data_IF_905792258499
#
_entry.id   IF_905792258499
#
_cell.length_a   1.000
_cell.length_b   1.000
_cell.length_c   1.000
_cell.angle_alpha   90.00
_cell.angle_beta   90.00
_cell.angle_gamma   90.00
#
_symmetry.space_group_name_H-M   'P 1'
#
loop_
_entity.id
_entity.type
_entity.pdbx_description
1 polymer ?
#
# COMPACT_ATOMS: atom_id res chain seq x y z
N UNK A 1 39.60 5.09 48.67
CA UNK A 1 39.70 4.14 47.69
C UNK A 1 38.08 3.48 47.27
N UNK A 2 37.31 4.27 47.33
CA UNK A 2 35.41 4.35 46.73
C UNK A 2 34.97 4.46 45.07
N UNK A 3 36.05 5.10 44.70
CA UNK A 3 35.86 5.47 43.08
C UNK A 3 35.20 4.62 41.80
N UNK A 4 36.47 3.68 42.31
CA UNK A 4 36.65 2.37 41.27
C UNK A 4 35.37 1.27 40.99
N UNK A 5 34.13 1.27 41.65
CA UNK A 5 33.10 0.65 41.02
C UNK A 5 32.33 1.61 40.48
N UNK A 6 32.22 3.26 40.85
CA UNK A 6 31.16 4.32 40.10
C UNK A 6 31.67 4.00 38.89
N UNK A 7 33.06 4.05 38.20
CA UNK A 7 33.65 4.56 36.92
C UNK A 7 33.01 3.30 35.87
N UNK A 8 33.03 2.00 36.63
CA UNK A 8 32.92 0.67 35.96
C UNK A 8 31.72 0.87 35.60
N UNK A 9 30.47 0.88 36.62
CA UNK A 9 28.95 0.86 35.72
C UNK A 9 28.99 2.34 35.26
N UNK A 10 29.27 3.37 35.09
CA UNK A 10 29.37 4.33 34.12
C UNK A 10 29.73 3.99 32.55
N UNK A 11 30.76 3.10 32.78
CA UNK A 11 31.00 2.70 31.02
C UNK A 11 29.94 1.40 30.70
N UNK A 12 29.51 0.76 31.79
CA UNK A 12 28.96 0.03 31.34
C UNK A 12 27.24 0.40 30.77
N UNK A 13 27.21 1.27 31.94
CA UNK A 13 25.70 2.18 31.07
C UNK A 13 26.26 2.90 29.61
N UNK A 14 27.09 3.64 29.34
CA UNK A 14 27.54 4.25 28.50
C UNK A 14 27.74 3.05 27.05
N UNK A 15 28.51 2.30 27.54
CA UNK A 15 28.40 1.08 26.48
C UNK A 15 26.92 0.94 25.88
N UNK A 16 26.16 -0.03 26.88
CA UNK A 16 24.48 0.01 26.61
C UNK A 16 24.16 1.00 25.78
N UNK A 17 24.15 1.96 25.96
CA UNK A 17 23.45 3.32 25.42
C UNK A 17 24.14 3.25 23.78
N UNK A 18 25.78 3.20 23.50
CA UNK A 18 25.80 3.29 22.51
C UNK A 18 25.62 1.95 21.75
N UNK A 19 25.17 0.97 22.21
CA UNK A 19 24.87 -0.24 20.99
C UNK A 19 23.42 0.44 20.86
N UNK A 20 22.28 0.40 22.33
CA UNK A 20 21.22 0.45 21.83
C UNK A 20 21.23 1.38 20.70
N UNK A 21 21.68 3.07 20.76
CA UNK A 21 21.63 3.78 19.78
C UNK A 21 21.71 3.26 17.99
N UNK A 22 22.93 2.36 18.51
CA UNK A 22 23.48 1.50 17.12
C UNK A 22 22.44 0.81 16.47
N UNK A 23 21.88 0.31 17.28
CA UNK A 23 20.54 -0.98 16.62
C UNK A 23 19.13 0.12 16.13
N UNK A 24 19.23 1.16 16.84
CA UNK A 24 18.27 2.03 16.31
C UNK A 24 18.43 2.91 15.61
N UNK A 25 19.70 3.13 14.79
CA UNK A 25 19.88 3.56 13.82
C UNK A 25 19.87 3.22 12.53
N UNK A 26 20.29 1.84 12.71
CA UNK A 26 20.46 0.50 12.08
C UNK A 26 18.96 -0.03 11.56
N UNK A 27 17.99 -0.08 12.57
CA UNK A 27 16.40 0.01 12.18
C UNK A 27 16.16 1.16 11.41
N UNK A 28 16.08 2.26 11.56
CA UNK A 28 15.64 3.41 11.21
C UNK A 28 16.06 3.24 9.84
N UNK A 29 17.41 2.92 9.41
CA UNK A 29 18.19 2.89 7.78
C UNK A 29 17.49 1.85 7.37
N UNK A 30 17.84 0.51 7.70
CA UNK A 30 16.42 -0.52 7.09
C UNK A 30 15.07 0.16 6.41
N UNK A 31 14.07 0.69 7.69
CA UNK A 31 12.69 1.29 7.12
C UNK A 31 12.82 2.47 6.30
N UNK A 32 14.54 3.25 6.49
CA UNK A 32 14.58 4.41 4.81
C UNK A 32 14.63 3.57 3.50
N UNK A 33 15.54 2.50 3.67
CA UNK A 33 15.86 1.79 2.37
C UNK A 33 14.57 1.16 1.96
N UNK A 34 13.79 0.34 2.64
CA UNK A 34 12.68 -0.30 2.79
C UNK A 34 11.46 0.62 2.15
N UNK A 35 11.46 1.47 2.37
CA UNK A 35 9.94 2.26 2.16
C UNK A 35 10.83 3.67 1.29
N UNK A 36 11.54 4.29 1.20
CA UNK A 36 12.43 4.85 0.59
C UNK A 36 12.24 4.82 -1.13
N UNK A 37 12.31 3.88 -1.43
CA UNK A 37 12.46 3.70 -3.00
C UNK A 37 10.50 3.95 -3.21
N UNK A 38 10.02 3.14 -2.75
CA UNK A 38 8.21 3.29 -2.47
C UNK A 38 7.56 4.71 -2.73
N UNK A 39 8.58 5.41 -1.39
CA UNK A 39 8.09 6.97 -1.26
C UNK A 39 8.39 7.72 -2.27
N UNK A 40 9.44 7.31 -3.02
CA UNK A 40 9.95 8.07 -4.38
C UNK A 40 9.30 8.44 -5.17
N UNK A 41 8.84 6.57 -5.80
CA UNK A 41 7.81 6.41 -6.83
C UNK A 41 6.37 7.15 -6.69
N UNK A 42 5.75 6.78 -5.32
CA UNK A 42 4.24 7.51 -4.89
C UNK A 42 4.83 9.30 -5.33
N UNK A 43 5.69 10.00 -4.67
CA UNK A 43 5.95 11.37 -5.03
C UNK A 43 6.06 11.77 -6.31
N UNK A 44 7.36 10.88 -7.25
CA UNK A 44 7.08 11.13 -8.56
C UNK A 44 6.22 10.60 -9.57
N UNK A 45 5.09 10.16 -8.81
CA UNK A 45 3.52 9.89 -9.86
C UNK A 45 2.86 10.72 -9.40
N UNK A 46 2.84 12.19 -8.56
CA UNK A 46 1.46 12.73 -8.05
C UNK A 46 1.07 12.40 -7.25
N UNK A 47 1.27 10.62 -6.61
CA UNK A 47 0.21 9.92 -5.81
C UNK A 47 1.05 10.56 -4.14
N UNK A 48 0.58 11.47 -3.74
CA UNK A 48 0.30 12.31 -2.83
C UNK A 48 0.03 10.87 -1.65
N UNK A 49 1.36 10.47 -0.96
CA UNK A 49 1.16 9.66 0.12
C UNK A 49 2.05 9.72 1.10
N UNK A 50 1.30 10.03 2.26
CA UNK A 50 2.24 10.59 3.58
C UNK A 50 3.29 9.45 3.78
N UNK A 51 3.95 9.88 4.65
CA UNK A 51 5.29 8.42 5.01
C UNK A 51 4.39 7.78 6.14
N UNK A 52 3.87 9.01 7.18
CA UNK A 52 2.74 8.06 8.33
C UNK A 52 1.73 7.30 7.79
N UNK A 53 1.07 7.31 6.83
CA UNK A 53 0.16 6.35 6.34
C UNK A 53 0.87 4.89 5.95
N UNK A 54 2.58 5.03 5.48
CA UNK A 54 2.83 4.26 5.18
C UNK A 54 3.67 3.30 6.63
N UNK A 55 3.44 3.75 7.13
CA UNK A 55 4.10 3.28 8.70
C UNK A 55 2.25 2.40 9.42
N UNK A 56 1.54 3.23 9.16
CA UNK A 56 0.51 3.28 9.88
C UNK A 56 0.10 1.68 8.97
N UNK A 57 -0.08 1.51 7.52
CA UNK A 57 -0.15 0.42 7.02
C UNK A 57 0.42 -0.70 7.56
N UNK A 58 1.47 -0.66 7.79
CA UNK A 58 2.27 -1.77 8.28
C UNK A 58 2.16 -2.35 9.50
N UNK A 59 1.46 -1.19 10.47
CA UNK A 59 0.61 -2.14 12.11
C UNK A 59 -0.60 -2.17 11.91
N UNK A 60 -1.35 -1.90 10.51
CA UNK A 60 -2.47 -2.98 10.02
C UNK A 60 -2.29 -3.90 9.61
N UNK A 61 -1.42 -4.27 9.27
CA UNK A 61 -0.90 -5.53 8.47
C UNK A 61 -1.25 -5.37 6.98
N UNK A 62 -1.50 -4.67 6.82
CA UNK A 62 -1.63 -3.68 5.08
C UNK A 62 -0.44 -3.69 4.14
N UNK A 63 -0.54 -4.67 3.25
CA UNK A 63 0.54 -4.56 2.27
C UNK A 63 1.12 -3.02 1.69
N UNK A 64 1.54 -1.99 2.36
CA UNK A 64 1.89 -0.69 1.87
C UNK A 64 1.98 -0.79 0.10
N UNK A 65 3.04 -1.48 -0.14
CA UNK A 65 3.72 -1.39 -1.54
C UNK A 65 2.02 -2.26 -2.43
N UNK A 66 0.59 -2.78 -2.13
CA UNK A 66 0.00 -2.96 -3.45
C UNK A 66 -0.96 -1.42 -3.05
N UNK A 67 -0.79 -1.18 -2.18
CA UNK A 67 -1.97 -0.08 -1.91
C UNK A 67 -1.40 1.26 -2.57
N UNK A 68 0.07 1.15 -2.47
CA UNK A 68 0.69 2.51 -3.21
C UNK A 68 0.51 2.25 -4.57
N UNK A 69 1.50 1.19 -5.47
CA UNK A 69 0.84 0.66 -6.43
C UNK A 69 -0.01 0.89 -7.40
N UNK A 70 -1.23 0.40 -6.66
CA UNK A 70 -2.30 0.74 -7.00
C UNK A 70 -3.19 2.03 -7.24
N UNK A 71 -2.56 2.85 -6.11
CA UNK A 71 -3.10 4.21 -6.37
C UNK A 71 -2.01 4.90 -7.67
N UNK A 72 -0.82 4.68 -7.80
CA UNK A 72 -0.09 5.11 -8.71
C UNK A 72 -0.68 4.89 -9.93
N UNK A 73 -1.20 3.36 -9.81
CA UNK A 73 -1.74 3.08 -11.24
C UNK A 73 -3.07 4.29 -11.44
N UNK A 74 -3.73 3.86 -10.53
CA UNK A 74 -5.62 4.86 -10.67
C UNK A 74 -4.44 6.33 -11.13
N UNK A 75 -3.99 7.06 -10.09
CA UNK A 75 -3.46 8.35 -10.99
C UNK A 75 -2.84 8.79 -11.82
N UNK A 76 -2.00 7.81 -12.46
CA UNK A 76 -1.68 7.85 -14.03
C UNK A 76 -2.78 7.28 -14.95
N UNK A 77 -3.60 7.31 -14.54
CA UNK A 77 -4.93 7.02 -15.27
C UNK A 77 -5.88 8.20 -15.41
N UNK A 78 -5.86 9.04 -14.25
CA UNK A 78 -6.67 9.94 -14.12
C UNK A 78 -7.73 9.77 -13.09
N UNK A 79 -7.49 8.66 -12.65
CA UNK A 79 -8.32 8.24 -11.16
C UNK A 79 -8.42 8.80 -9.88
N UNK A 80 -9.16 9.36 -9.46
CA UNK A 80 -8.67 9.51 -8.00
C UNK A 80 -9.09 8.66 -6.90
N UNK A 81 -8.16 7.54 -6.72
CA UNK A 81 -8.87 6.73 -5.91
C UNK A 81 -8.20 6.85 -4.12
N UNK A 82 -9.05 7.06 -3.25
CA UNK A 82 -8.14 7.73 -2.11
C UNK A 82 -7.65 6.25 -1.40
N UNK A 83 -6.10 7.08 -0.57
CA UNK A 83 -5.59 5.76 -0.09
C UNK A 83 -6.44 4.90 1.38
N UNK A 84 -7.22 5.43 1.63
CA UNK A 84 -8.09 4.79 3.04
C UNK A 84 -9.42 3.65 1.97
N UNK A 85 -9.73 4.10 0.74
CA UNK A 85 -10.84 3.08 0.26
C UNK A 85 -10.24 1.92 -0.28
N UNK A 86 -9.21 2.18 -0.80
CA UNK A 86 -7.48 0.72 -1.10
C UNK A 86 -7.50 0.44 0.00
N UNK A 87 -6.70 0.56 1.50
CA UNK A 87 -6.99 0.11 2.53
C UNK A 87 -8.20 -0.93 3.03
N UNK A 88 -9.43 0.02 3.49
CA UNK A 88 -10.62 -0.74 3.82
C UNK A 88 -10.75 -1.73 2.78
N UNK A 89 -10.54 -2.02 1.10
CA UNK A 89 -11.01 -2.70 0.33
C UNK A 89 -9.74 -3.99 0.44
N UNK A 90 -8.33 -3.38 0.97
CA UNK A 90 -7.66 -4.67 0.88
C UNK A 90 -8.06 -5.65 2.54
N UNK A 91 -8.42 -4.42 3.59
CA UNK A 91 -8.94 -5.33 5.06
C UNK A 91 -9.98 -6.42 4.66
N UNK A 92 -10.77 -5.75 4.00
CA UNK A 92 -12.40 -6.87 3.54
C UNK A 92 -11.44 -8.09 2.46
N UNK A 93 -10.23 -8.29 2.28
CA UNK A 93 -9.84 -9.81 1.67
C UNK A 93 -10.24 -9.41 0.26
N UNK A 94 -10.59 -7.97 -0.37
CA UNK A 94 -10.44 -7.59 -1.92
C UNK A 94 -9.35 -7.73 -2.61
N UNK A 95 -9.22 -7.85 -3.68
CA UNK A 95 -8.13 -7.77 -4.68
C UNK A 95 -8.40 -6.35 -5.11
N UNK A 96 -7.78 -5.16 -4.40
CA UNK A 96 -7.04 -4.22 -4.94
C UNK A 96 -6.78 -3.50 -6.06
N UNK A 97 -5.78 -4.68 -6.49
CA UNK A 97 -5.00 -4.18 -7.78
C UNK A 97 -6.26 -4.46 -9.29
N UNK A 98 -6.89 -5.73 -9.01
CA UNK A 98 -7.78 -5.90 -10.02
C UNK A 98 -8.93 -4.94 -10.37
N UNK A 99 -9.30 -4.44 -8.95
CA UNK A 99 -10.27 -3.36 -9.15
C UNK A 99 -10.07 -2.46 -9.56
N UNK A 100 -8.76 -2.14 -9.31
CA UNK A 100 -8.50 -0.19 -9.93
C UNK A 100 -7.75 -0.94 -11.50
N UNK A 101 -7.54 -1.98 -11.75
CA UNK A 101 -7.42 -2.19 -13.09
C UNK A 101 -8.85 -2.08 -14.00
N UNK A 102 -9.99 -2.46 -13.13
CA UNK A 102 -10.53 -3.14 -13.90
C UNK A 102 -11.79 -1.61 -14.03
N UNK A 103 -11.77 -0.59 -13.28
CA UNK A 103 -12.10 0.88 -13.15
C UNK A 103 -11.06 1.91 -14.06
N UNK A 104 -10.24 1.18 -14.21
CA UNK A 104 -9.07 2.13 -15.56
C UNK A 104 -9.55 1.07 -17.03
N UNK A 105 -9.75 0.24 -16.98
CA UNK A 105 -10.72 -0.43 -18.24
C UNK A 105 -11.89 -0.03 -18.79
N UNK A 106 -13.32 0.45 -17.28
CA UNK A 106 -13.94 1.32 -17.64
C UNK A 106 -14.15 2.56 -17.94
N UNK A 107 -13.54 3.38 -17.74
CA UNK A 107 -13.47 4.62 -17.93
C UNK A 107 -12.52 4.54 -19.32
N UNK A 108 -11.46 3.48 -19.76
CA UNK A 108 -10.74 3.33 -21.31
C UNK A 108 -12.20 3.16 -22.26
N UNK A 109 -13.38 2.46 -21.88
CA UNK A 109 -14.40 1.72 -22.27
C UNK A 109 -15.87 2.92 -22.35
N UNK A 110 -15.37 4.18 -21.60
CA UNK A 110 -16.44 4.74 -21.04
C UNK A 110 -18.03 4.05 -20.71
N UNK A 111 -17.39 3.11 -19.83
CA UNK A 111 -18.93 2.47 -18.70
C UNK A 111 -18.93 3.37 -17.82
N UNK A 112 -19.68 3.74 -17.27
CA UNK A 112 -19.95 4.33 -16.19
C UNK A 112 -20.14 3.19 -14.20
N UNK A 113 -18.57 2.82 -14.35
CA UNK A 113 -18.28 2.11 -12.62
C UNK A 113 -17.88 2.73 -11.58
N UNK A 114 -18.70 2.99 -11.07
CA UNK A 114 -18.25 3.47 -9.43
C UNK A 114 -17.10 2.29 -8.55
N UNK A 115 -16.61 3.21 -7.94
CA UNK A 115 -15.26 2.36 -6.67
C UNK A 115 -16.01 1.57 -6.07
N UNK A 116 -17.18 1.99 -5.37
CA UNK A 116 -18.18 0.87 -4.59
C UNK A 116 -18.59 -0.45 -5.12
N UNK A 117 -19.13 0.14 -6.16
CA UNK A 117 -19.33 -0.81 -7.14
C UNK A 117 -18.60 -2.16 -7.90
N UNK A 118 -17.43 -1.53 -8.05
CA UNK A 118 -16.47 -2.65 -8.33
C UNK A 118 -15.60 -3.12 -6.97
N UNK A 119 -15.92 -2.71 -5.97
CA UNK A 119 -15.49 -3.28 -4.61
C UNK A 119 -16.49 -4.24 -4.13
N UNK A 120 -18.06 -4.05 -4.52
CA UNK A 120 -19.14 -4.83 -4.05
C UNK A 120 -19.09 -6.43 -4.97
N UNK A 121 -18.40 -6.17 -6.27
CA UNK A 121 -18.45 -7.31 -7.59
C UNK A 121 -17.40 -8.19 -6.95
N UNK A 122 -16.21 -6.95 -6.91
CA UNK A 122 -14.71 -7.98 -6.25
C UNK A 122 -15.24 -8.99 -5.21
N UNK A 123 -15.60 -8.38 -3.79
CA UNK A 123 -16.01 -9.05 -2.78
C UNK A 123 -17.19 -9.96 -2.78
N UNK A 124 -17.96 -10.24 -3.78
CA UNK A 124 -19.14 -11.16 -4.67
C UNK A 124 -18.37 -12.20 -5.14
N UNK A 125 -16.99 -12.24 -4.97
CA UNK A 125 -15.92 -13.27 -5.44
C UNK A 125 -15.88 -13.56 -7.29
N UNK A 126 -16.60 -12.11 -7.92
CA UNK A 126 -16.38 -12.36 -9.19
C UNK A 126 -15.62 -11.17 -9.77
N UNK A 127 -15.05 -11.73 -10.75
CA UNK A 127 -13.56 -11.30 -11.71
C UNK A 127 -14.13 -9.88 -11.96
N UNK A 128 -13.92 -8.88 -11.78
CA UNK A 128 -15.00 -6.95 -11.77
C UNK A 128 -14.19 -6.80 -13.27
N UNK A 129 -13.14 -7.40 -13.41
CA UNK A 129 -12.18 -6.58 -14.69
C UNK A 129 -12.32 -7.65 -15.89
N UNK A 130 -12.97 -9.03 -15.71
CA UNK A 130 -13.48 -10.01 -16.49
C UNK A 130 -15.15 -9.31 -17.12
N UNK A 131 -15.90 -8.77 -16.03
CA UNK A 131 -17.23 -8.30 -15.97
C UNK A 131 -16.82 -6.89 -17.15
N UNK A 132 -16.07 -6.03 -16.77
CA UNK A 132 -16.12 -5.07 -17.50
C UNK A 132 -15.38 -5.56 -19.55
N UNK A 133 -14.69 -6.31 -19.43
CA UNK A 133 -14.18 -7.01 -20.83
C UNK A 133 -15.45 -7.58 -21.53
N UNK A 134 -16.34 -8.48 -20.70
CA UNK A 134 -17.74 -8.80 -20.99
C UNK A 134 -18.84 -7.75 -21.54
N UNK A 135 -18.44 -7.27 -21.14
CA UNK A 135 -19.84 -5.39 -20.96
C UNK A 135 -19.08 -5.03 -22.65
N UNK A 136 -17.90 -5.02 -22.51
CA UNK A 136 -17.31 -4.38 -24.06
C UNK A 136 -17.87 -5.38 -25.26
N UNK A 137 -16.90 -6.49 -24.93
CA UNK A 137 -17.15 -7.47 -26.07
C UNK A 137 -18.39 -8.99 -25.63
N UNK A 138 -19.50 -8.40 -25.58
CA UNK A 138 -20.41 -9.48 -25.41
C UNK A 138 -20.05 -11.08 -25.84
N UNK A 139 -19.88 -11.92 -25.20
CA UNK A 139 -20.17 -13.24 -25.33
C UNK A 139 -21.36 -13.56 -26.26
N UNK A 140 -22.01 -13.75 -27.18
CA UNK A 140 -22.77 -14.70 -27.64
C UNK A 140 -22.51 -15.94 -27.02
N UNK A 141 -23.85 -16.91 -26.18
CA UNK A 141 -23.92 -18.11 -25.92
C UNK A 141 -25.17 -18.32 -26.46
N UNK A 142 -24.55 -19.40 -27.50
CA UNK A 142 -25.42 -20.18 -28.67
C UNK A 142 -26.45 -21.06 -27.83
N UNK A 143 -27.33 -20.56 -27.44
CA UNK A 143 -27.73 -22.24 -26.61
C UNK A 143 -28.70 -22.76 -27.76
N UNK A 144 -28.27 -24.39 -28.00
CA UNK A 144 -29.13 -24.77 -28.86
C UNK A 144 -30.63 -25.10 -28.84
#
# INVERSE_FOLDING_TARGET
>A
MFNMPLLAVSKEILTVGIVVGLIFLVIILLLIFKYGWLYIQALASGANVELAQLIGMTFRRVNARIIVESRIMAKKAGLDCSTPLLEAHYLARGNVQNVVRALIAADKAKIDLGFDRACAIDLAGRDVLDAVRTSVNPKVIDCP
#
